data_IF_990305730005
#
_entry.id   IF_990305730005
#
_cell.length_a   1.000
_cell.length_b   1.000
_cell.length_c   1.000
_cell.angle_alpha   90.00
_cell.angle_beta   90.00
_cell.angle_gamma   90.00
#
_symmetry.space_group_name_H-M   'P 1'
#
loop_
_entity.id
_entity.type
_entity.pdbx_description
1 polymer ?
#
# COMPACT_ATOMS: atom_id res chain seq x y z
N UNK A 1 12.00 10.15 -64.01
CA UNK A 1 13.51 9.59 -64.33
C UNK A 1 13.63 9.54 -62.26
N UNK A 2 13.90 8.27 -62.40
CA UNK A 2 14.48 7.57 -60.60
C UNK A 2 14.50 8.40 -59.84
N UNK A 3 14.29 8.11 -58.14
CA UNK A 3 15.04 7.79 -56.95
C UNK A 3 14.02 7.16 -56.60
N UNK A 4 13.58 6.01 -56.13
CA UNK A 4 13.65 5.22 -55.23
C UNK A 4 12.69 5.46 -53.95
N UNK A 5 11.58 4.91 -54.12
CA UNK A 5 10.99 4.38 -52.79
C UNK A 5 11.56 3.38 -52.35
N UNK A 6 11.28 3.79 -50.70
CA UNK A 6 11.91 2.29 -49.64
C UNK A 6 10.23 2.29 -49.36
N UNK A 7 9.79 1.13 -49.72
CA UNK A 7 9.26 0.41 -48.83
C UNK A 7 9.61 -0.31 -47.58
N UNK A 8 9.06 0.24 -46.38
CA UNK A 8 8.67 -0.44 -45.04
C UNK A 8 7.22 -0.41 -44.74
N UNK A 9 6.66 -0.99 -44.63
CA UNK A 9 5.22 -1.14 -44.69
C UNK A 9 5.39 -1.92 -43.31
N UNK A 10 5.45 -0.42 -42.29
CA UNK A 10 4.20 -0.86 -40.91
C UNK A 10 3.23 -0.35 -40.87
N UNK A 11 2.39 -1.01 -41.10
CA UNK A 11 0.54 -0.59 -41.09
C UNK A 11 0.52 0.43 -39.91
N UNK A 12 -0.14 1.17 -39.88
CA UNK A 12 -0.36 2.31 -38.81
C UNK A 12 -1.09 1.35 -37.67
N UNK A 13 -1.45 0.25 -38.00
CA UNK A 13 -2.03 -0.52 -37.02
C UNK A 13 -1.58 -0.94 -35.70
N UNK A 14 -0.13 -1.06 -35.59
CA UNK A 14 0.55 -2.17 -34.54
C UNK A 14 0.71 -1.28 -33.23
N UNK A 15 0.82 0.33 -33.58
CA UNK A 15 0.87 1.69 -32.19
C UNK A 15 -0.09 1.62 -31.65
N UNK A 16 -1.27 1.00 -32.14
CA UNK A 16 -2.73 1.38 -31.62
C UNK A 16 -2.69 0.16 -30.50
N UNK A 17 -2.18 -0.98 -30.96
CA UNK A 17 -2.18 -2.48 -29.95
C UNK A 17 -1.38 -2.12 -28.77
N UNK A 18 -0.67 -1.54 -28.93
CA UNK A 18 0.32 -0.95 -27.51
C UNK A 18 -0.25 -0.53 -26.53
N UNK A 19 -1.46 0.61 -26.71
CA UNK A 19 -1.45 1.34 -25.83
C UNK A 19 -3.18 0.53 -24.99
N UNK A 20 -3.78 0.21 -25.94
CA UNK A 20 -5.55 -0.32 -25.75
C UNK A 20 -5.21 -2.19 -24.99
N UNK A 21 -3.99 -2.96 -25.34
CA UNK A 21 -3.42 -4.26 -24.34
C UNK A 21 -3.76 -3.53 -22.96
N UNK A 22 -3.63 -2.12 -22.29
CA UNK A 22 -4.02 -2.21 -20.95
C UNK A 22 -4.63 -2.84 -20.10
N UNK A 23 -5.84 -3.27 -20.60
CA UNK A 23 -7.25 -3.60 -19.47
C UNK A 23 -7.49 -5.36 -20.32
N UNK A 24 -6.28 -6.32 -20.70
CA UNK A 24 -7.30 -7.48 -21.30
C UNK A 24 -6.21 -8.38 -20.38
N UNK A 25 -6.68 -9.61 -19.65
CA UNK A 25 -5.71 -10.60 -19.21
C UNK A 25 -4.22 -10.91 -19.57
N UNK A 26 -4.83 -11.17 -21.12
CA UNK A 26 -3.68 -11.51 -22.72
C UNK A 26 -2.66 -10.73 -22.58
N UNK A 27 -2.85 -9.35 -22.03
CA UNK A 27 -0.89 -8.44 -21.59
C UNK A 27 -0.29 -8.98 -20.41
N UNK A 28 -1.19 -9.61 -19.42
CA UNK A 28 -0.10 -10.26 -18.46
C UNK A 28 0.54 -11.23 -18.87
N UNK A 29 -0.54 -12.18 -19.39
CA UNK A 29 0.38 -13.68 -20.17
C UNK A 29 1.58 -12.92 -21.37
N UNK A 30 1.16 -12.19 -22.18
CA UNK A 30 2.17 -11.68 -23.23
C UNK A 30 3.40 -11.20 -22.48
N UNK A 31 3.22 -10.22 -21.52
CA UNK A 31 3.99 -9.46 -20.85
C UNK A 31 5.13 -10.57 -20.12
N UNK A 32 4.65 -11.65 -19.27
CA UNK A 32 5.41 -12.76 -18.65
C UNK A 32 5.73 -13.45 -19.85
N UNK A 33 5.37 -13.74 -20.84
CA UNK A 33 6.48 -14.36 -22.27
C UNK A 33 7.47 -13.47 -22.38
N UNK A 34 7.59 -12.72 -22.62
CA UNK A 34 8.11 -11.49 -23.02
C UNK A 34 9.71 -11.98 -22.23
N UNK A 35 9.08 -11.19 -20.80
CA UNK A 35 10.21 -11.30 -19.65
C UNK A 35 10.91 -12.58 -19.47
N UNK A 36 9.98 -13.71 -19.94
CA UNK A 36 10.64 -15.09 -20.15
C UNK A 36 11.71 -15.45 -20.59
N UNK A 37 11.59 -14.89 -22.21
CA UNK A 37 12.44 -15.17 -23.18
C UNK A 37 13.85 -14.16 -23.00
N UNK A 38 13.73 -13.20 -21.85
CA UNK A 38 14.54 -12.46 -22.25
C UNK A 38 14.61 -11.35 -22.77
N UNK A 39 13.77 -10.94 -23.62
CA UNK A 39 13.47 -9.85 -24.90
C UNK A 39 13.47 -8.56 -24.15
N UNK A 40 13.37 -8.54 -22.81
CA UNK A 40 12.85 -7.07 -21.68
C UNK A 40 13.54 -7.54 -21.15
N UNK A 41 15.09 -6.91 -20.76
CA UNK A 41 15.87 -6.88 -19.66
C UNK A 41 15.73 -6.58 -18.44
N UNK A 42 14.49 -5.34 -18.51
CA UNK A 42 14.53 -4.60 -17.72
C UNK A 42 13.89 -4.29 -16.53
N UNK A 43 13.69 -5.63 -15.71
CA UNK A 43 13.75 -6.06 -14.71
C UNK A 43 13.06 -7.35 -14.12
N UNK A 44 14.18 -8.28 -13.95
CA UNK A 44 13.72 -9.91 -13.87
C UNK A 44 13.67 -9.61 -12.13
N UNK A 45 12.73 -9.04 -11.31
CA UNK A 45 12.20 -9.30 -10.43
C UNK A 45 11.40 -10.57 -10.26
N UNK A 46 12.13 -11.93 -9.97
CA UNK A 46 11.39 -12.89 -9.29
C UNK A 46 11.01 -12.71 -7.95
N UNK A 47 11.17 -11.99 -7.44
CA UNK A 47 10.65 -11.57 -6.35
C UNK A 47 8.99 -10.34 -5.98
N UNK A 48 8.45 -10.81 -5.27
CA UNK A 48 7.21 -10.16 -5.05
C UNK A 48 8.14 -8.81 -4.89
N UNK A 49 7.47 -7.61 -5.34
CA UNK A 49 7.72 -5.94 -5.60
C UNK A 49 7.01 -5.91 -3.90
N UNK A 50 7.72 -5.06 -3.26
CA UNK A 50 6.90 -5.01 -1.78
C UNK A 50 5.51 -4.05 -1.78
N UNK A 51 4.49 -5.15 -1.49
CA UNK A 51 3.04 -4.35 -1.62
C UNK A 51 2.92 -3.57 -0.61
N UNK A 52 2.36 -2.34 -1.56
CA UNK A 52 1.96 -1.56 -0.70
C UNK A 52 0.65 -2.00 -0.14
N UNK A 53 0.50 -2.47 0.77
CA UNK A 53 -0.94 -2.78 1.79
C UNK A 53 -1.44 -1.60 1.90
N UNK A 54 -2.67 -1.62 2.39
CA UNK A 54 -4.03 -1.21 2.33
C UNK A 54 -3.03 0.49 3.96
N UNK A 55 -3.87 1.64 2.91
CA UNK A 55 -2.63 2.93 3.57
C UNK A 55 -3.98 3.08 5.24
N UNK A 56 -3.48 2.37 6.19
CA UNK A 56 -4.43 2.47 7.22
C UNK A 56 -3.79 3.92 7.76
N UNK A 57 -2.65 4.68 6.98
CA UNK A 57 -2.21 5.90 7.45
C UNK A 57 -3.25 7.27 7.91
N UNK A 58 -4.18 7.11 7.42
CA UNK A 58 -5.04 8.07 7.64
C UNK A 58 -6.23 8.16 8.87
N UNK A 59 -6.95 6.86 8.79
CA UNK A 59 -7.13 6.17 10.31
C UNK A 59 -6.46 6.01 11.45
N UNK A 60 -5.33 5.54 11.24
CA UNK A 60 -4.52 6.15 12.45
C UNK A 60 -3.90 7.03 13.06
N UNK A 61 -3.71 8.06 11.97
CA UNK A 61 -3.53 9.50 12.84
C UNK A 61 -4.89 9.69 13.17
N UNK A 62 -6.20 9.85 13.34
CA UNK A 62 -6.86 10.12 13.42
C UNK A 62 -7.45 9.89 14.66
N UNK A 63 -6.83 8.33 14.76
CA UNK A 63 -7.51 7.68 16.25
C UNK A 63 -6.34 7.36 17.36
N UNK A 64 -4.74 8.35 17.13
CA UNK A 64 -4.09 8.37 17.95
C UNK A 64 -3.83 9.71 18.25
N UNK A 65 -4.64 11.08 17.84
CA UNK A 65 -5.11 12.46 18.87
C UNK A 65 -6.01 11.60 19.44
N UNK A 66 -7.40 10.58 19.00
CA UNK A 66 -8.38 10.43 20.46
C UNK A 66 -8.08 9.73 21.17
N UNK A 67 -7.06 9.33 20.95
CA UNK A 67 -6.75 7.84 22.15
C UNK A 67 -5.70 8.91 23.22
N UNK A 68 -4.92 9.70 22.41
CA UNK A 68 -4.08 10.36 23.52
C UNK A 68 -4.73 11.49 24.24
N UNK A 69 -5.66 11.88 23.68
CA UNK A 69 -7.19 13.09 24.22
C UNK A 69 -7.66 12.14 25.55
N UNK A 70 -7.75 11.13 25.09
CA UNK A 70 -8.85 10.35 26.01
C UNK A 70 -7.73 9.73 27.44
N UNK A 71 -6.58 9.59 27.00
CA UNK A 71 -5.70 9.43 28.05
C UNK A 71 -5.39 10.26 28.88
N UNK A 72 -4.78 11.11 28.26
CA UNK A 72 -4.72 12.83 28.88
C UNK A 72 -5.90 12.86 29.89
N UNK A 73 -6.85 12.86 29.37
CA UNK A 73 -8.25 13.53 30.02
C UNK A 73 -8.33 12.64 31.56
N UNK A 74 -8.28 11.53 31.71
CA UNK A 74 -8.31 10.53 32.84
C UNK A 74 -6.98 9.57 32.59
N UNK A 75 -6.60 9.74 33.00
CA UNK A 75 -5.20 8.59 33.30
C UNK A 75 -5.41 7.12 33.71
N UNK A 76 -6.37 6.86 34.21
CA UNK A 76 -7.21 5.81 35.02
C UNK A 76 -7.93 4.82 33.83
N UNK A 77 -8.34 5.72 32.86
CA UNK A 77 -9.54 4.93 31.81
C UNK A 77 -8.67 3.33 31.08
N UNK A 78 -10.00 2.26 31.16
CA UNK A 78 -9.68 1.15 30.50
C UNK A 78 -9.52 1.30 29.21
N UNK A 79 -8.86 0.16 29.04
CA UNK A 79 -8.54 -0.18 27.34
C UNK A 79 -9.66 -1.00 26.70
N UNK A 80 -10.78 -1.06 27.70
CA UNK A 80 -12.24 -1.50 27.04
C UNK A 80 -12.93 -0.47 26.52
N UNK A 81 -13.05 0.91 27.79
CA UNK A 81 -14.17 1.40 26.77
C UNK A 81 -13.15 2.61 25.43
N UNK A 82 -11.70 2.96 26.12
CA UNK A 82 -10.77 3.20 24.95
C UNK A 82 -10.97 2.86 23.26
N UNK A 83 -11.25 1.28 23.63
CA UNK A 83 -11.90 0.72 22.51
C UNK A 83 -12.75 0.67 21.96
N UNK A 84 -13.97 0.90 22.53
CA UNK A 84 -14.94 1.02 22.21
C UNK A 84 -15.44 2.56 21.78
N UNK A 85 -15.16 3.51 22.50
CA UNK A 85 -15.08 4.96 21.78
C UNK A 85 -14.45 5.46 20.78
N UNK A 86 -13.37 4.54 20.04
CA UNK A 86 -12.80 4.66 19.04
C UNK A 86 -13.17 3.61 17.52
N UNK A 87 -13.55 2.44 18.20
CA UNK A 87 -14.57 1.87 17.42
C UNK A 87 -13.24 0.66 16.67
N UNK A 88 -12.07 0.60 17.38
CA UNK A 88 -10.87 -0.35 17.43
C UNK A 88 -10.89 -1.60 18.56
N UNK A 89 -10.41 -2.59 17.34
CA UNK A 89 -9.75 -3.84 18.68
C UNK A 89 -8.60 -3.67 19.61
N UNK A 90 -8.68 -4.46 20.92
CA UNK A 90 -8.25 -4.07 21.45
C UNK A 90 -6.43 -4.21 21.61
N UNK A 91 -6.08 -5.43 20.41
CA UNK A 91 -5.02 -5.36 19.82
C UNK A 91 -4.32 -4.27 19.49
N UNK A 92 -4.87 -3.61 18.29
CA UNK A 92 -4.93 -2.24 17.55
C UNK A 92 -4.78 -1.15 18.93
N UNK A 93 -5.41 -0.84 19.68
CA UNK A 93 -5.35 -0.35 20.48
C UNK A 93 -3.76 -0.09 21.34
N UNK A 94 -3.61 -1.77 21.91
CA UNK A 94 -2.74 -1.80 22.18
C UNK A 94 -1.07 -1.45 21.88
N UNK A 95 -1.43 -1.92 20.62
CA UNK A 95 0.07 -1.27 19.73
C UNK A 95 -0.17 -0.02 19.52
N UNK A 96 -1.06 0.47 19.30
CA UNK A 96 -0.74 2.67 19.26
C UNK A 96 -0.66 2.89 20.38
N UNK A 97 -1.28 2.46 21.80
CA UNK A 97 -0.53 2.92 22.98
C UNK A 97 0.51 2.58 23.33
N UNK A 98 1.26 1.42 23.03
CA UNK A 98 2.85 1.18 23.56
C UNK A 98 3.67 1.52 22.53
N UNK A 99 3.37 1.53 20.98
CA UNK A 99 4.25 1.41 20.26
C UNK A 99 4.30 3.11 19.70
N UNK A 100 3.05 3.83 19.09
CA UNK A 100 2.75 4.93 18.63
C UNK A 100 2.53 5.86 19.32
N UNK A 101 2.45 6.09 20.50
CA UNK A 101 2.52 6.83 21.71
C UNK A 101 3.23 6.56 23.17
N UNK A 102 4.00 5.71 22.86
CA UNK A 102 4.69 5.15 24.25
C UNK A 102 3.72 5.41 25.47
N UNK A 103 2.99 4.69 25.85
CA UNK A 103 2.35 5.06 27.15
C UNK A 103 2.70 3.39 27.52
N UNK A 104 2.82 3.28 29.13
CA UNK A 104 2.98 1.82 29.65
C UNK A 104 1.81 2.38 30.91
N UNK A 105 1.39 0.77 31.62
CA UNK A 105 0.38 0.67 32.50
C UNK A 105 1.19 0.74 33.95
N UNK A 106 1.04 1.82 34.50
CA UNK A 106 1.66 0.84 35.87
C UNK A 106 0.73 1.05 37.05
N UNK A 107 0.24 0.05 37.83
CA UNK A 107 -0.76 -0.19 38.22
C UNK A 107 -1.93 -0.02 37.54
N UNK A 108 -3.08 0.91 38.42
CA UNK A 108 -4.27 1.79 37.79
C UNK A 108 -3.86 2.66 36.79
N UNK A 109 -2.94 3.47 36.25
CA UNK A 109 -2.45 4.70 35.85
C UNK A 109 -1.77 4.29 34.35
N UNK A 110 -1.94 4.87 33.10
CA UNK A 110 -0.85 5.41 32.48
C UNK A 110 0.01 6.38 32.37
N UNK A 111 1.05 5.85 32.24
CA UNK A 111 2.47 6.69 32.11
C UNK A 111 2.77 6.99 30.50
N UNK A 112 3.57 7.86 30.22
CA UNK A 112 4.47 7.94 29.42
C UNK A 112 5.38 7.46 29.63
N UNK A 113 6.50 6.79 28.92
CA UNK A 113 7.68 5.80 29.05
C UNK A 113 8.75 6.93 28.71
#
# INVERSE_FOLDING_TARGET
MYSRTIFLGLTRTTILCDVICTHNAHCAVRKWVRIFKGEDPRETILRDRKRSGRLLSASVTAHRVKVDYMIRANRRVKQKEIANAVGISKERLHHIVTTVLGYRKVSARWVPR
#
